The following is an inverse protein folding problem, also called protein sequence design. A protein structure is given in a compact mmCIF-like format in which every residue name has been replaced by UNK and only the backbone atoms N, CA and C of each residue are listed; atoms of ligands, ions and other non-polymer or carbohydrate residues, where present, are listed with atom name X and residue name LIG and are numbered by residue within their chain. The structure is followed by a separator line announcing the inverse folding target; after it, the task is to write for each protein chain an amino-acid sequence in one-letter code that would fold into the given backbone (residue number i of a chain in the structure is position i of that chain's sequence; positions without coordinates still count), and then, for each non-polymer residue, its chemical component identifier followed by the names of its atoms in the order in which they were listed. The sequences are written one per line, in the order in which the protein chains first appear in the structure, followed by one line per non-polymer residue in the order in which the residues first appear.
data_IF_440766531868
#
_entry.id   IF_440766531868
#
_cell.length_a   1.000
_cell.length_b   1.000
_cell.length_c   1.000
_cell.angle_alpha   90.00
_cell.angle_beta   90.00
_cell.angle_gamma   90.00
#
_symmetry.space_group_name_H-M   'P 1'
#
loop_
_entity.id
_entity.type
_entity.pdbx_description
1 polymer ?
#
# COMPACT_ATOMS: atom_id res chain seq x y z
N UNK A 1 -23.96 9.36 7.78
CA UNK A 1 -25.70 9.76 6.91
C UNK A 1 -25.88 8.57 6.08
N UNK A 2 -27.04 8.55 6.55
CA UNK A 2 -28.48 7.11 6.00
C UNK A 2 -28.20 7.44 4.17
N UNK A 3 -27.67 6.70 3.31
CA UNK A 3 -28.48 6.82 1.81
C UNK A 3 -29.43 6.26 1.73
N UNK A 4 -30.64 6.97 1.41
CA UNK A 4 -32.47 6.21 1.35
C UNK A 4 -32.53 6.11 -0.17
N UNK A 5 -32.39 4.61 -0.35
CA UNK A 5 -32.43 3.86 -1.49
C UNK A 5 -33.79 4.20 -2.02
N UNK A 6 -33.74 4.95 -3.30
CA UNK A 6 -34.57 4.80 -4.44
C UNK A 6 -35.87 4.07 -4.16
N UNK A 7 -37.45 4.44 -3.88
CA UNK A 7 -38.29 3.58 -3.77
C UNK A 7 -38.16 3.34 -4.98
N UNK A 8 -37.96 1.57 -5.19
CA UNK A 8 -38.97 0.68 -6.11
C UNK A 8 -39.57 -0.26 -5.69
N UNK A 9 -40.97 -0.20 -6.10
CA UNK A 9 -42.15 -0.92 -5.35
C UNK A 9 -41.90 -2.19 -6.33
N UNK A 10 -41.57 -2.97 -5.33
CA UNK A 10 -41.24 -4.72 -5.56
C UNK A 10 -42.70 -4.79 -5.60
N UNK A 11 -43.14 -6.09 -6.76
CA UNK A 11 -44.80 -6.20 -6.87
C UNK A 11 -43.82 -7.45 -7.08
N UNK A 12 -42.92 -7.99 -7.24
CA UNK A 12 -42.84 -9.51 -7.75
C UNK A 12 -41.53 -9.65 -6.48
N UNK A 13 -41.18 -11.27 -6.24
CA UNK A 13 -40.76 -12.01 -5.94
C UNK A 13 -39.37 -11.95 -6.26
N UNK A 14 -38.09 -11.39 -5.19
CA UNK A 14 -36.81 -11.35 -6.22
C UNK A 14 -36.06 -12.36 -5.29
N UNK A 15 -34.85 -13.11 -5.79
CA UNK A 15 -34.12 -13.86 -5.03
C UNK A 15 -32.78 -12.51 -4.68
N UNK A 16 -33.29 -12.63 -3.09
CA UNK A 16 -31.70 -11.88 -2.39
C UNK A 16 -31.05 -12.72 -2.02
N UNK A 17 -29.58 -12.34 -2.37
CA UNK A 17 -28.38 -12.67 -1.13
C UNK A 17 -27.99 -11.45 -0.66
N UNK A 18 -27.87 -11.60 0.93
CA UNK A 18 -27.04 -10.95 2.09
C UNK A 18 -25.86 -11.60 2.84
N UNK A 19 -24.81 -10.84 2.47
CA UNK A 19 -23.69 -11.54 3.30
C UNK A 19 -22.54 -10.87 3.81
N UNK A 20 -22.65 -10.85 5.22
CA UNK A 20 -21.58 -10.16 5.83
C UNK A 20 -20.56 -10.88 6.22
N UNK A 21 -19.28 -10.58 5.76
CA UNK A 21 -18.02 -11.29 5.45
C UNK A 21 -16.91 -10.52 6.65
N UNK A 22 -16.28 -10.91 7.34
CA UNK A 22 -15.10 -10.48 8.14
C UNK A 22 -13.68 -10.45 7.34
N UNK A 23 -13.34 -9.29 6.98
CA UNK A 23 -11.87 -9.68 5.84
C UNK A 23 -10.64 -8.98 6.86
N UNK A 24 -10.83 -8.80 7.97
CA UNK A 24 -10.10 -7.95 8.52
C UNK A 24 -10.21 -7.93 9.90
N UNK A 25 -9.07 -7.95 11.03
CA UNK A 25 -9.53 -8.07 12.34
C UNK A 25 -10.63 -7.10 12.67
N UNK A 26 -10.52 -5.58 12.03
CA UNK A 26 -11.42 -4.43 12.43
C UNK A 26 -12.21 -4.31 10.79
N UNK A 27 -12.53 -5.28 10.17
CA UNK A 27 -12.94 -4.71 8.79
C UNK A 27 -14.48 -6.10 8.73
N UNK A 28 -15.29 -5.59 8.33
CA UNK A 28 -16.57 -6.15 7.33
C UNK A 28 -16.41 -5.84 6.28
N UNK A 29 -17.01 -6.59 5.21
CA UNK A 29 -17.58 -6.56 4.04
C UNK A 29 -18.99 -6.90 4.13
N UNK A 30 -19.96 -5.95 3.51
CA UNK A 30 -21.37 -5.91 3.17
C UNK A 30 -21.63 -6.61 2.38
N UNK A 31 -22.36 -7.24 1.02
CA UNK A 31 -22.62 -7.54 0.12
C UNK A 31 -24.11 -7.78 -0.03
N UNK A 32 -24.95 -6.75 -1.08
CA UNK A 32 -26.43 -7.32 -1.62
C UNK A 32 -26.67 -7.56 -2.87
N UNK A 33 -27.40 -8.91 -3.01
CA UNK A 33 -27.31 -8.74 -4.36
C UNK A 33 -28.92 -8.96 -4.82
N UNK A 34 -29.75 -8.43 -5.95
CA UNK A 34 -31.11 -8.82 -6.04
C UNK A 34 -31.09 -9.54 -7.14
N UNK A 35 -31.50 -10.45 -7.28
CA UNK A 35 -32.01 -11.05 -8.95
C UNK A 35 -30.33 -11.19 -9.41
N UNK A 36 -29.18 -11.75 -8.52
CA UNK A 36 -27.70 -11.64 -8.73
C UNK A 36 -27.00 -10.72 -8.79
N UNK A 37 -27.56 -9.54 -9.56
CA UNK A 37 -26.91 -8.26 -9.45
C UNK A 37 -26.50 -7.80 -7.93
N UNK A 38 -25.67 -7.00 -8.23
CA UNK A 38 -24.71 -6.72 -6.98
C UNK A 38 -25.35 -5.01 -6.68
N UNK A 39 -25.95 -4.84 -5.66
CA UNK A 39 -26.72 -3.86 -5.70
C UNK A 39 -25.70 -2.96 -4.56
N UNK A 40 -25.48 -3.48 -3.29
CA UNK A 40 -24.48 -3.24 -1.96
C UNK A 40 -23.07 -4.19 -1.84
N UNK A 41 -21.91 -3.32 -2.09
CA UNK A 41 -20.82 -3.75 -1.52
C UNK A 41 -19.74 -2.92 -1.16
N UNK A 42 -19.87 -3.07 0.15
CA UNK A 42 -18.89 -1.83 0.86
C UNK A 42 -18.03 -2.64 2.29
N UNK A 43 -16.94 -1.94 2.13
CA UNK A 43 -16.39 -2.27 3.24
C UNK A 43 -16.14 -1.50 4.36
N UNK A 44 -16.44 -1.99 5.70
CA UNK A 44 -16.36 -1.05 6.63
C UNK A 44 -15.35 -1.10 7.54
N UNK A 45 -14.43 -0.26 7.42
CA UNK A 45 -13.34 -0.33 8.67
C UNK A 45 -13.37 0.19 9.53
N UNK A 46 -12.95 -0.20 10.88
CA UNK A 46 -12.85 0.09 12.29
C UNK A 46 -14.50 -0.51 12.76
N UNK A 47 -14.90 -1.19 12.43
CA UNK A 47 -15.90 -1.98 12.90
C UNK A 47 -16.11 -2.44 13.52
N UNK A 48 -17.11 -1.46 14.78
CA UNK A 48 -17.45 -2.78 16.25
C UNK A 48 -17.63 -3.64 16.34
N UNK A 49 -18.78 -4.40 14.81
CA UNK A 49 -19.48 -5.28 14.58
C UNK A 49 -18.12 -6.41 14.15
N UNK A 50 -17.27 -6.09 13.88
CA UNK A 50 -16.14 -7.24 13.46
C UNK A 50 -15.77 -8.00 14.90
N UNK A 51 -15.65 -9.20 14.27
CA UNK A 51 -15.74 -10.37 15.60
C UNK A 51 -17.14 -10.50 16.55
N UNK A 52 -17.94 -9.69 16.16
CA UNK A 52 -19.31 -10.11 16.96
C UNK A 52 -20.29 -11.02 16.30
N UNK A 53 -20.90 -11.50 16.86
CA UNK A 53 -22.21 -12.31 16.88
C UNK A 53 -23.41 -11.30 16.30
N UNK A 54 -24.00 -11.62 15.06
CA UNK A 54 -25.03 -10.74 14.73
C UNK A 54 -26.12 -11.48 14.09
N UNK A 55 -27.08 -11.12 14.33
CA UNK A 55 -28.50 -12.03 14.06
C UNK A 55 -29.16 -11.12 12.59
N UNK A 56 -29.80 -12.06 12.50
CA UNK A 56 -30.50 -11.25 10.61
C UNK A 56 -31.94 -11.14 11.19
N UNK A 57 -32.11 -9.57 10.75
CA UNK A 57 -33.75 -9.34 10.76
C UNK A 57 -34.29 -8.62 9.55
N UNK A 58 -35.18 -8.56 9.31
CA UNK A 58 -36.15 -7.98 8.30
C UNK A 58 -37.53 -7.14 8.70
N UNK A 59 -37.64 -6.13 8.51
CA UNK A 59 -38.95 -5.02 8.70
C UNK A 59 -39.27 -4.91 7.38
N UNK A 60 -40.86 -4.15 7.86
CA UNK A 60 -41.95 -3.72 6.77
C UNK A 60 -42.25 -2.59 7.16
N UNK A 61 -42.40 -1.44 6.94
CA UNK A 61 -42.51 0.01 7.12
C UNK A 61 -44.01 0.41 6.64
N UNK A 62 -44.90 0.82 6.92
CA UNK A 62 -46.46 1.50 5.92
C UNK A 62 -46.85 0.74 5.86
N UNK A 63 -47.70 -0.40 5.59
CA UNK A 63 -48.40 -1.15 5.02
C UNK A 63 -48.09 -1.85 3.86
N UNK A 64 -46.71 -2.09 3.97
CA UNK A 64 -45.93 -3.08 2.97
C UNK A 64 -46.24 -4.83 3.98
N UNK A 65 -46.03 -5.95 2.88
CA UNK A 65 -45.59 -6.76 3.50
C UNK A 65 -43.98 -7.21 3.04
N UNK A 66 -43.90 -8.29 3.80
CA UNK A 66 -42.54 -8.61 3.53
C UNK A 66 -42.70 -10.08 4.01
N UNK A 67 -42.24 -11.08 3.00
CA UNK A 67 -42.27 -12.76 2.75
C UNK A 67 -40.83 -13.17 2.71
N UNK A 68 -40.34 -14.04 3.39
CA UNK A 68 -38.89 -14.50 3.35
C UNK A 68 -38.93 -16.13 3.55
N UNK A 69 -38.21 -16.17 2.28
CA UNK A 69 -38.76 -17.88 2.18
C UNK A 69 -37.46 -18.54 2.20
N UNK A 70 -36.70 -19.24 2.27
CA UNK A 70 -35.27 -19.61 2.15
C UNK A 70 -35.19 -20.82 1.23
N UNK A 71 -34.42 -20.04 0.29
CA UNK A 71 -34.32 -20.29 -1.30
C UNK A 71 -32.76 -21.56 -1.56
N UNK A 72 -32.38 -21.84 -0.31
CA UNK A 72 -31.23 -23.03 -0.53
C UNK A 72 -30.10 -23.11 0.64
N UNK A 73 -29.00 -23.33 0.41
CA UNK A 73 -28.18 -23.53 1.17
C UNK A 73 -27.56 -22.17 1.35
N UNK A 74 -26.80 -21.59 2.20
CA UNK A 74 -26.40 -20.48 2.62
C UNK A 74 -25.03 -20.38 1.69
N UNK A 75 -24.95 -19.63 0.15
CA UNK A 75 -23.21 -19.79 -0.39
C UNK A 75 -22.61 -18.90 0.32
N UNK A 76 -22.03 -19.64 1.34
CA UNK A 76 -20.75 -18.61 1.85
C UNK A 76 -19.99 -18.26 0.51
N UNK A 77 -19.63 -16.60 -0.03
CA UNK A 77 -18.86 -16.22 -1.04
C UNK A 77 -17.33 -17.17 -0.98
N UNK A 78 -16.63 -17.08 -2.07
CA UNK A 78 -15.70 -17.51 -1.97
C UNK A 78 -15.22 -16.59 -1.29
N UNK A 79 -14.08 -16.71 -0.50
CA UNK A 79 -13.23 -15.63 0.01
C UNK A 79 -12.60 -14.99 -1.57
N UNK A 80 -12.27 -13.76 -1.78
CA UNK A 80 -11.77 -12.78 -2.78
C UNK A 80 -10.71 -13.57 -2.72
N UNK A 81 -10.11 -14.23 -4.21
CA UNK A 81 -8.66 -14.74 -4.13
C UNK A 81 -7.85 -13.65 -3.31
N UNK A 82 -6.71 -13.92 -2.55
CA UNK A 82 -6.06 -12.87 -1.83
C UNK A 82 -5.22 -12.30 -3.08
N UNK A 83 -4.94 -10.78 -3.01
CA UNK A 83 -4.14 -10.50 -4.12
C UNK A 83 -2.73 -10.80 -4.30
N UNK A 84 -2.14 -11.55 -5.76
CA UNK A 84 -1.32 -12.66 -6.28
C UNK A 84 -0.26 -10.79 -6.22
N UNK A 85 1.01 -10.89 -5.97
CA UNK A 85 1.77 -10.26 -5.69
C UNK A 85 3.71 -11.13 -5.99
N UNK A 86 4.23 -10.12 -6.07
CA UNK A 86 5.94 -11.00 -6.34
C UNK A 86 6.54 -10.07 -4.93
N UNK A 87 7.62 -11.25 -4.45
CA UNK A 87 7.94 -10.52 -3.64
C UNK A 87 9.74 -10.32 -4.29
N UNK A 88 10.24 -9.60 -3.94
CA UNK A 88 11.39 -9.65 -4.85
C UNK A 88 12.48 -9.02 -3.45
N UNK A 89 13.73 -9.84 -3.60
CA UNK A 89 14.60 -9.58 -2.44
C UNK A 89 15.73 -8.89 -3.55
N UNK A 90 16.36 -7.75 -2.55
CA UNK A 90 16.70 -6.64 -3.95
C UNK A 90 18.17 -7.38 -4.04
N UNK A 91 18.53 -8.49 -3.75
CA UNK A 91 19.87 -9.04 -4.14
C UNK A 91 20.51 -8.88 -6.10
N UNK A 92 19.19 -9.52 -6.66
CA UNK A 92 19.48 -9.05 -8.12
C UNK A 92 19.40 -7.57 -8.47
N UNK A 93 19.48 -6.72 -7.95
CA UNK A 93 18.94 -5.28 -7.91
C UNK A 93 20.39 -4.84 -7.96
N UNK A 94 21.39 -5.08 -6.46
CA UNK A 94 22.32 -4.44 -5.86
C UNK A 94 23.76 -5.29 -7.00
N UNK A 95 23.56 -6.62 -7.82
CA UNK A 95 24.20 -7.03 -8.65
C UNK A 95 24.44 -6.76 -9.67
N UNK A 96 23.37 -6.47 -10.18
CA UNK A 96 23.39 -5.24 -11.45
C UNK A 96 23.22 -3.37 -11.72
N UNK A 97 25.06 -3.03 -10.64
CA UNK A 97 25.03 -1.99 -10.47
C UNK A 97 25.13 -1.05 -12.07
N UNK A 98 25.15 -1.73 -13.10
CA UNK A 98 25.43 -0.96 -14.23
C UNK A 98 23.56 -0.80 -14.61
N UNK A 99 23.08 -0.81 -14.25
CA UNK A 99 21.69 -0.67 -14.11
C UNK A 99 20.61 0.86 -13.35
N UNK A 100 21.87 0.95 -12.73
CA UNK A 100 21.01 2.24 -11.52
C UNK A 100 21.90 3.40 -12.20
N UNK A 101 20.50 4.30 -12.37
CA UNK A 101 20.99 5.63 -12.80
C UNK A 101 20.81 6.26 -11.59
N UNK A 102 21.95 7.74 -11.64
CA UNK A 102 21.93 8.61 -10.45
C UNK A 102 20.90 9.74 -11.13
N UNK A 103 19.92 9.94 -10.43
CA UNK A 103 18.76 11.26 -11.02
C UNK A 103 19.04 12.17 -11.05
N UNK A 104 20.22 12.41 -9.71
CA UNK A 104 20.49 14.09 -9.36
C UNK A 104 21.75 14.39 -8.37
N UNK A 105 22.39 15.28 -8.35
CA UNK A 105 23.72 15.88 -8.42
C UNK A 105 24.74 14.77 -7.74
N UNK A 106 24.82 13.39 -7.35
CA UNK A 106 25.68 13.06 -6.37
C UNK A 106 25.41 11.34 -6.56
N UNK A 107 26.24 10.67 -7.37
CA UNK A 107 26.68 9.49 -7.69
C UNK A 107 26.26 8.24 -6.42
N UNK A 108 25.30 7.01 -6.74
CA UNK A 108 25.42 6.08 -5.48
C UNK A 108 26.54 5.66 -5.51
N UNK A 109 27.14 4.66 -4.30
CA UNK A 109 28.13 4.26 -4.25
C UNK A 109 27.97 2.21 -4.10
N UNK A 110 28.73 2.08 -5.03
CA UNK A 110 28.18 0.47 -4.78
C UNK A 110 29.38 -0.36 -4.15
N UNK A 111 29.07 -1.07 -3.13
CA UNK A 111 30.12 -1.58 -2.03
C UNK A 111 29.54 -3.07 -1.54
N UNK A 112 30.22 -4.01 -1.45
CA UNK A 112 29.76 -5.22 -0.33
C UNK A 112 28.40 -6.09 -1.05
N UNK A 113 27.92 -5.79 -2.22
CA UNK A 113 26.57 -5.93 -2.60
C UNK A 113 25.52 -4.99 -1.65
N UNK A 114 26.07 -3.53 -1.66
CA UNK A 114 25.08 -2.54 -1.27
C UNK A 114 25.12 -1.51 -2.36
N UNK A 115 23.97 -0.78 -2.33
CA UNK A 115 23.68 0.88 -2.99
C UNK A 115 23.82 1.70 -1.47
N UNK A 116 24.63 2.34 -1.94
CA UNK A 116 24.44 3.94 -1.29
C UNK A 116 24.50 5.23 -1.81
N UNK A 117 23.10 5.81 -1.26
CA UNK A 117 23.25 6.87 -1.51
C UNK A 117 23.64 8.10 0.01
N UNK A 118 24.49 9.24 -0.64
CA UNK A 118 25.09 9.95 0.18
C UNK A 118 24.62 11.39 -0.29
N UNK A 119 23.98 12.22 0.53
CA UNK A 119 23.64 13.62 0.36
C UNK A 119 24.20 14.17 1.40
N UNK A 120 25.39 15.19 0.96
CA UNK A 120 26.27 15.14 2.12
C UNK A 120 25.36 16.74 3.05
N UNK A 121 26.12 17.47 3.37
CA UNK A 121 25.61 18.52 4.47
C UNK A 121 25.19 19.75 3.68
N UNK A 122 25.33 20.00 2.12
CA UNK A 122 25.31 21.35 1.66
C UNK A 122 23.54 21.00 0.91
N UNK A 123 22.99 20.25 1.89
CA UNK A 123 21.21 20.35 1.09
C UNK A 123 22.05 18.91 -0.45
N UNK A 124 22.68 18.91 -0.99
CA UNK A 124 22.53 18.07 -2.47
C UNK A 124 21.67 16.61 -2.07
N UNK A 125 20.99 16.46 -3.31
CA UNK A 125 20.41 15.22 -3.16
C UNK A 125 21.30 14.27 -3.75
N UNK A 126 21.45 13.15 -3.55
CA UNK A 126 21.89 11.76 -3.65
C UNK A 126 20.54 10.87 -3.85
N UNK A 127 20.07 10.85 -5.34
CA UNK A 127 18.90 10.02 -5.66
C UNK A 127 19.13 9.29 -6.95
N UNK A 128 18.86 7.66 -6.80
CA UNK A 128 19.09 7.16 -7.64
C UNK A 128 18.07 5.54 -7.96
N UNK A 129 17.76 5.39 -9.67
CA UNK A 129 16.62 4.67 -9.56
C UNK A 129 17.51 3.27 -10.10
N UNK A 130 16.78 1.95 -10.07
CA UNK A 130 17.37 0.40 -10.56
C UNK A 130 16.19 0.37 -12.14
N UNK A 131 16.94 1.27 -13.44
CA UNK A 131 16.27 0.77 -14.72
C UNK A 131 16.61 -0.08 -15.19
N UNK A 132 17.15 -1.36 -14.64
CA UNK A 132 17.04 -2.61 -15.22
C UNK A 132 15.81 -3.48 -15.53
N UNK A 133 14.63 -2.95 -14.86
CA UNK A 133 13.38 -3.96 -14.65
C UNK A 133 12.50 -2.76 -14.08
N UNK A 134 11.30 -3.03 -14.44
CA UNK A 134 10.09 -2.43 -13.94
C UNK A 134 9.36 -3.39 -12.81
N UNK A 135 8.64 -3.29 -11.73
CA UNK A 135 7.60 -3.54 -11.24
C UNK A 135 6.98 -3.21 -10.98
N UNK A 136 5.66 -4.50 -10.67
CA UNK A 136 4.02 -4.27 -10.66
C UNK A 136 3.85 -5.45 -9.51
N UNK A 137 2.98 -4.92 -8.82
CA UNK A 137 2.47 -5.93 -8.09
C UNK A 137 3.38 -6.51 -6.98
N UNK A 138 4.39 -5.57 -6.52
CA UNK A 138 5.70 -5.91 -5.79
C UNK A 138 6.01 -5.81 -4.43
N UNK A 139 6.20 -6.18 -3.92
CA UNK A 139 7.02 -5.97 -1.71
C UNK A 139 8.58 -6.35 -2.28
N UNK A 140 9.11 -5.24 -1.86
CA UNK A 140 10.76 -5.75 -2.01
C UNK A 140 10.83 -5.63 -0.46
N UNK A 141 11.90 -6.59 -0.56
CA UNK A 141 12.44 -6.93 0.80
C UNK A 141 14.05 -6.63 0.81
N UNK A 142 14.57 -5.78 1.93
CA UNK A 142 16.11 -5.20 1.93
C UNK A 142 16.23 -4.75 3.21
N UNK A 143 17.48 -4.81 3.32
CA UNK A 143 18.14 -4.15 5.00
C UNK A 143 18.40 -2.43 4.05
N UNK A 144 18.21 -2.23 5.22
CA UNK A 144 18.32 -0.86 5.47
C UNK A 144 19.10 0.03 6.22
N UNK A 145 20.18 0.84 6.21
CA UNK A 145 20.99 1.70 7.50
C UNK A 145 20.49 2.55 7.17
N UNK A 146 20.94 3.88 8.01
CA UNK A 146 20.72 5.60 7.23
C UNK A 146 21.84 6.19 8.29
N UNK A 147 22.27 7.32 7.79
CA UNK A 147 22.97 8.16 8.91
C UNK A 147 22.52 9.78 8.56
N UNK A 148 22.32 10.16 9.80
CA UNK A 148 21.70 11.55 9.31
C UNK A 148 22.74 12.70 9.76
N UNK A 149 22.99 14.00 8.94
CA UNK A 149 24.19 14.55 9.25
C UNK A 149 23.64 15.90 9.61
N UNK A 150 22.02 15.96 9.70
CA UNK A 150 21.73 16.96 10.29
C UNK A 150 20.38 16.96 10.41
N UNK A 151 19.55 17.84 11.47
CA UNK A 151 18.39 17.80 11.85
C UNK A 151 17.32 17.58 10.75
N UNK A 152 17.68 18.58 9.81
CA UNK A 152 16.94 18.39 8.64
C UNK A 152 16.98 17.96 7.45
N UNK A 153 18.14 16.65 7.92
CA UNK A 153 18.34 15.72 6.82
C UNK A 153 16.87 14.73 7.15
N UNK A 154 16.64 13.91 5.66
CA UNK A 154 16.03 13.04 5.38
C UNK A 154 16.36 11.76 4.21
N UNK A 155 15.91 10.65 4.27
CA UNK A 155 16.41 9.65 3.44
C UNK A 155 15.45 8.60 3.73
N UNK A 156 15.39 8.06 2.58
CA UNK A 156 14.19 6.68 2.04
C UNK A 156 14.99 5.89 1.24
N UNK A 157 13.66 5.54 0.25
CA UNK A 157 13.04 4.64 -0.77
C UNK A 157 12.04 5.14 -1.77
N UNK A 158 12.03 4.62 -2.70
CA UNK A 158 11.27 5.03 -3.55
C UNK A 158 10.67 4.13 -4.58
N UNK A 159 9.07 3.85 -4.80
CA UNK A 159 8.89 3.40 -6.63
C UNK A 159 8.41 4.35 -7.44
N UNK A 160 9.13 5.26 -8.20
CA UNK A 160 9.30 6.15 -9.13
C UNK A 160 8.23 5.62 -10.65
N UNK A 161 7.66 6.43 -11.40
CA UNK A 161 7.38 6.37 -12.44
C UNK A 161 8.55 6.27 -13.91
N UNK A 162 9.40 6.66 -13.41
CA UNK A 162 10.60 6.66 -14.28
C UNK A 162 11.85 6.61 -13.46
N UNK A 163 13.36 6.05 -14.36
CA UNK A 163 14.48 5.90 -13.66
C UNK A 163 15.09 7.21 -13.51
N UNK A 164 14.82 8.11 -14.21
CA UNK A 164 15.48 9.45 -13.86
C UNK A 164 14.92 10.10 -12.57
N UNK A 165 13.57 9.72 -12.61
CA UNK A 165 12.88 10.47 -11.56
C UNK A 165 11.88 9.11 -10.58
N UNK A 166 12.72 9.09 -9.75
CA UNK A 166 12.38 8.26 -8.83
C UNK A 166 12.06 8.75 -7.90
N UNK A 167 11.91 10.34 -7.61
CA UNK A 167 11.81 10.50 -6.62
C UNK A 167 11.24 12.67 -7.17
N UNK A 168 10.18 12.70 -6.71
CA UNK A 168 9.92 13.90 -6.90
C UNK A 168 9.47 15.00 -7.90
N UNK A 169 8.41 14.85 -8.61
CA UNK A 169 7.77 15.38 -9.81
C UNK A 169 7.54 14.20 -11.08
N UNK A 170 7.97 13.08 -11.07
CA UNK A 170 7.37 12.10 -12.08
C UNK A 170 6.26 11.40 -11.62
N UNK A 171 5.58 11.55 -10.62
CA UNK A 171 4.89 10.56 -9.62
C UNK A 171 5.53 9.51 -8.89
N UNK A 172 4.65 8.58 -8.31
CA UNK A 172 5.30 7.57 -7.77
C UNK A 172 5.02 7.58 -6.04
N UNK A 173 5.13 6.58 -5.57
CA UNK A 173 5.36 5.84 -4.05
C UNK A 173 6.87 6.43 -3.17
N UNK A 174 6.75 7.20 -2.10
CA UNK A 174 8.14 7.65 -1.49
C UNK A 174 7.97 7.69 -0.04
N UNK A 175 8.69 6.77 0.64
CA UNK A 175 9.17 6.73 1.96
C UNK A 175 10.29 7.58 2.48
N UNK A 176 9.86 9.12 3.28
CA UNK A 176 11.02 9.41 3.46
C UNK A 176 11.10 9.05 5.00
N UNK A 177 12.51 8.98 5.80
CA UNK A 177 12.29 9.35 7.11
C UNK A 177 13.38 10.71 7.83
N UNK A 178 12.35 11.27 8.25
CA UNK A 178 12.71 12.68 9.07
C UNK A 178 13.25 12.12 10.55
N UNK A 179 14.06 13.09 11.05
CA UNK A 179 14.63 12.55 12.56
C UNK A 179 13.42 11.94 13.61
N UNK A 180 12.15 12.01 13.53
CA UNK A 180 11.15 11.80 14.42
C UNK A 180 10.01 11.05 13.57
N UNK A 181 9.50 10.85 12.48
CA UNK A 181 8.48 10.68 11.66
C UNK A 181 9.14 9.64 10.29
N UNK A 182 7.92 9.19 9.88
CA UNK A 182 8.23 8.67 8.56
C UNK A 182 6.78 8.94 7.89
N UNK A 183 7.08 9.47 6.52
CA UNK A 183 6.46 10.33 5.41
C UNK A 183 6.45 9.15 4.39
N UNK A 184 4.88 8.95 4.29
CA UNK A 184 4.16 7.64 3.10
C UNK A 184 3.89 9.28 2.06
N UNK A 185 4.18 9.08 0.64
CA UNK A 185 3.76 9.93 -0.12
C UNK A 185 3.14 8.99 -1.70
N UNK A 186 2.22 9.30 -1.73
CA UNK A 186 1.54 8.73 -3.25
C UNK A 186 1.37 9.86 -4.18
N UNK A 187 2.09 9.92 -5.29
CA UNK A 187 1.64 11.02 -5.66
C UNK A 187 1.68 10.79 -7.50
N UNK A 188 0.31 10.48 -7.72
CA UNK A 188 0.03 10.27 -9.10
C UNK A 188 -0.56 11.90 -9.31
N UNK A 189 -0.95 11.49 -11.03
CA UNK A 189 -2.22 12.09 -11.94
C UNK A 189 -3.17 12.76 -11.32
N UNK A 190 -3.76 11.71 -10.38
CA UNK A 190 -4.74 11.96 -10.09
C UNK A 190 -5.15 12.00 -8.60
N UNK A 191 -3.83 11.34 -8.20
CA UNK A 191 -3.68 11.16 -6.52
C UNK A 191 -2.74 12.15 -5.97
N UNK A 192 -2.99 12.58 -4.79
CA UNK A 192 -1.91 13.14 -4.23
C UNK A 192 -2.18 13.04 -2.65
N UNK A 193 -1.70 12.04 -1.82
CA UNK A 193 -2.27 11.10 -0.93
C UNK A 193 -0.85 11.94 0.24
N UNK A 194 -0.92 12.03 0.92
CA UNK A 194 0.46 12.08 2.03
C UNK A 194 -0.02 11.35 3.49
N UNK A 195 0.51 10.57 3.89
CA UNK A 195 0.37 10.00 5.49
C UNK A 195 1.59 10.10 6.09
N UNK A 196 1.64 11.03 7.29
CA UNK A 196 2.95 10.72 8.55
C UNK A 196 2.40 10.06 9.30
N UNK A 197 3.42 9.30 9.87
CA UNK A 197 3.70 8.74 11.19
C UNK A 197 4.24 9.17 12.23
N UNK A 198 4.61 9.09 13.45
CA UNK A 198 5.51 9.81 14.44
C UNK A 198 5.74 8.27 15.13
N UNK A 199 4.85 7.37 15.01
CA UNK A 199 5.42 5.75 15.69
C UNK A 199 6.53 5.03 15.13
N UNK A 200 6.87 5.43 14.48
CA UNK A 200 8.28 4.71 13.58
C UNK A 200 9.04 4.72 14.26
N UNK A 201 10.17 3.48 14.68
CA UNK A 201 10.87 3.53 15.36
C UNK A 201 11.90 4.96 14.98
N UNK A 202 12.93 5.48 16.35
CA UNK A 202 13.80 6.48 15.79
C UNK A 202 15.06 5.22 14.94
N UNK A 203 14.58 5.26 13.64
CA UNK A 203 15.79 4.51 12.94
C UNK A 203 17.04 5.08 13.53
N UNK A 204 17.65 4.52 14.27
CA UNK A 204 18.88 5.06 14.84
C UNK A 204 19.73 5.10 13.54
N UNK A 205 21.12 6.08 13.73
CA UNK A 205 21.87 5.89 12.94
C UNK A 205 22.73 4.84 13.16
N UNK A 206 23.61 3.99 11.91
CA UNK A 206 24.16 2.84 11.57
C UNK A 206 23.90 1.76 11.95
N UNK A 207 22.51 1.51 12.50
CA UNK A 207 21.57 0.42 12.73
C UNK A 207 20.70 0.02 11.70
N UNK A 208 21.02 -1.14 11.42
CA UNK A 208 20.30 -2.12 10.27
C UNK A 208 18.68 -2.48 10.90
N UNK A 209 17.72 -1.88 9.90
CA UNK A 209 16.97 -2.83 9.86
C UNK A 209 16.29 -3.24 8.56
N UNK A 210 15.31 -3.93 9.00
CA UNK A 210 14.17 -5.14 7.73
C UNK A 210 13.33 -4.63 7.54
N UNK A 211 13.11 -4.21 5.77
CA UNK A 211 11.98 -3.56 5.18
C UNK A 211 11.56 -3.90 4.36
N UNK A 212 10.18 -4.37 4.17
CA UNK A 212 9.51 -5.02 3.31
C UNK A 212 8.49 -3.51 2.60
N UNK A 213 8.58 -3.43 1.67
CA UNK A 213 7.95 -2.21 0.75
C UNK A 213 7.62 -2.67 -0.44
N UNK A 214 6.01 -1.96 -0.61
CA UNK A 214 5.73 -1.51 -2.13
C UNK A 214 4.21 -1.68 -2.07
N UNK A 215 3.40 -2.25 -3.44
CA UNK A 215 2.18 -1.91 -3.90
C UNK A 215 1.74 -3.29 -4.34
N UNK A 216 0.49 -3.20 -3.87
CA UNK A 216 -0.52 -4.53 -4.13
C UNK A 216 -1.74 -4.16 -4.69
N UNK A 217 -1.87 -4.63 -6.41
CA UNK A 217 -3.28 -4.27 -6.39
C UNK A 217 -4.40 -5.23 -5.81
N UNK A 218 -5.43 -4.68 -5.43
CA UNK A 218 -6.44 -5.32 -4.47
C UNK A 218 -7.78 -5.72 -5.79
N UNK A 219 -8.02 -4.48 -6.36
CA UNK A 219 -8.85 -4.99 -7.52
C UNK A 219 -8.42 -3.78 -8.50
N UNK A 220 -9.88 -3.51 -9.35
CA UNK A 220 -9.82 -2.96 -10.54
C UNK A 220 -9.52 -1.20 -10.73
N UNK A 221 -9.78 -1.22 -9.51
CA UNK A 221 -9.17 0.59 -8.92
C UNK A 221 -8.95 0.93 -7.86
N UNK A 222 -8.32 -0.42 -7.13
CA UNK A 222 -7.35 0.01 -6.10
C UNK A 222 -6.16 -0.70 -5.55
N UNK A 223 -5.30 0.07 -4.92
CA UNK A 223 -3.84 -0.35 -4.64
C UNK A 223 -3.50 -0.12 -3.21
N UNK A 224 -2.44 -1.10 -2.53
CA UNK A 224 -2.66 -1.10 -1.51
C UNK A 224 -0.90 -0.93 -1.22
N UNK A 225 -0.56 0.30 -0.23
CA UNK A 225 0.86 0.30 -0.23
C UNK A 225 0.95 -0.02 0.99
N UNK A 226 2.25 -0.77 1.21
CA UNK A 226 2.31 -1.54 2.61
C UNK A 226 4.24 -1.23 2.63
N UNK A 227 4.40 -0.88 4.29
CA UNK A 227 5.84 -0.40 4.67
C UNK A 227 5.55 -0.96 6.39
N UNK A 228 6.43 -2.25 6.40
CA UNK A 228 6.76 -2.85 7.37
C UNK A 228 8.42 -2.72 7.64
N UNK A 229 8.38 -2.24 9.13
CA UNK A 229 9.82 -2.15 9.30
C UNK A 229 10.24 -3.62 10.38
N UNK A 230 11.53 -4.08 10.47
CA UNK A 230 11.05 -5.32 11.82
C UNK A 230 10.22 -6.06 11.54
N UNK A 231 9.38 -6.28 10.50
CA UNK A 231 8.09 -7.42 10.39
C UNK A 231 6.75 -6.61 11.17
N UNK A 232 7.02 -5.73 11.94
CA UNK A 232 5.52 -4.40 12.19
C UNK A 232 5.18 -4.09 11.08
N UNK A 233 3.82 -3.87 10.63
CA UNK A 233 3.81 -2.95 9.67
C UNK A 233 3.69 -1.39 10.35
N UNK A 234 3.83 -0.37 9.53
CA UNK A 234 3.44 0.90 9.91
C UNK A 234 2.70 1.43 9.17
N UNK A 235 2.68 1.38 7.90
CA UNK A 235 1.61 1.80 6.85
C UNK A 235 1.54 0.36 6.19
N UNK A 236 -0.25 0.71 6.07
CA UNK A 236 -0.98 -0.26 5.31
C UNK A 236 -2.21 0.81 4.62
N UNK A 237 -2.12 1.12 3.48
CA UNK A 237 -3.01 2.00 2.98
C UNK A 237 -3.20 1.55 1.73
N UNK A 238 -5.10 1.67 1.55
CA UNK A 238 -5.72 1.29 0.72
C UNK A 238 -6.15 2.88 -0.49
N UNK A 239 -5.85 2.86 -1.52
CA UNK A 239 -5.74 4.01 -2.40
C UNK A 239 -6.91 3.46 -3.68
N UNK A 240 -7.99 4.02 -3.68
CA UNK A 240 -9.36 3.77 -4.04
C UNK A 240 -9.24 4.95 -5.61
N UNK A 241 -9.65 4.04 -6.74
CA UNK A 241 -9.86 5.10 -8.00
C UNK A 241 -8.42 5.44 -8.20
N UNK A 242 -7.36 4.63 -8.00
CA UNK A 242 -6.15 5.15 -7.87
C UNK A 242 -5.58 4.84 -9.48
N UNK A 243 -4.76 5.98 -9.73
CA UNK A 243 -4.09 5.86 -10.94
C UNK A 243 -2.72 4.91 -10.87
N UNK A 244 -2.39 4.50 -9.88
CA UNK A 244 -1.35 3.44 -9.51
C UNK A 244 -2.02 2.03 -10.22
N UNK A 245 -3.15 1.68 -10.34
CA UNK A 245 -3.76 0.35 -10.58
C UNK A 245 -2.87 -0.03 -11.93
N UNK A 246 -2.10 -1.26 -11.79
CA UNK A 246 -1.77 -1.34 -13.31
C UNK A 246 -0.43 -1.21 -13.44
N UNK A 247 0.10 0.47 -13.10
CA UNK A 247 1.46 0.82 -13.19
C UNK A 247 2.57 -0.03 -13.10
N UNK A 248 3.54 0.44 -13.43
CA UNK A 248 4.88 -0.26 -13.82
C UNK A 248 5.76 0.66 -12.59
N UNK A 249 6.92 0.87 -11.68
CA UNK A 249 7.40 1.14 -10.86
C UNK A 249 8.73 0.96 -11.08
N UNK A 250 9.92 1.92 -11.04
CA UNK A 250 11.49 1.45 -10.71
C UNK A 250 11.65 2.10 -9.45
N UNK A 251 12.55 0.56 -8.84
CA UNK A 251 13.08 0.96 -7.29
C UNK A 251 14.26 1.93 -6.92
N UNK A 252 14.07 2.60 -6.22
CA UNK A 252 15.52 3.48 -6.04
C UNK A 252 15.49 3.91 -4.50
N UNK A 253 16.49 5.14 -4.08
CA UNK A 253 16.52 5.22 -2.73
C UNK A 253 16.85 6.55 -2.95
N UNK A 254 16.72 7.68 -2.26
CA UNK A 254 17.28 8.60 -1.94
C UNK A 254 18.20 8.82 -0.61
N UNK A 255 18.51 10.28 -0.51
CA UNK A 255 19.61 10.79 0.86
C UNK A 255 19.71 12.66 0.82
N UNK A 256 19.26 12.92 1.79
CA UNK A 256 19.62 14.33 1.51
C UNK A 256 19.56 14.82 3.06
N UNK A 257 20.91 15.76 3.38
CA UNK A 257 21.68 16.01 4.31
C UNK A 257 21.65 14.31 5.12
N UNK A 258 22.00 13.45 4.97
CA UNK A 258 21.99 12.07 5.21
C UNK A 258 22.54 10.77 4.29
N UNK A 259 22.56 9.83 4.70
CA UNK A 259 23.49 8.73 4.32
C UNK A 259 22.61 7.66 4.41
N UNK A 260 21.94 6.80 3.40
CA UNK A 260 20.79 5.95 3.19
C UNK A 260 21.63 4.44 2.46
N UNK A 261 21.56 3.63 2.78
CA UNK A 261 22.26 2.27 2.22
C UNK A 261 21.06 1.17 2.46
N UNK A 262 21.03 0.39 1.61
CA UNK A 262 20.17 -0.60 0.96
C UNK A 262 21.36 -1.93 0.61
N UNK A 263 20.75 -2.70 1.46
CA UNK A 263 21.50 -4.13 1.26
C UNK A 263 21.06 -5.06 1.09
N UNK A 264 21.10 -6.41 0.93
CA UNK A 264 20.42 -7.81 1.08
C UNK A 264 19.54 -7.91 2.25
N UNK A 265 18.68 -8.39 2.00
CA UNK A 265 17.97 -9.07 3.50
C UNK A 265 18.64 -10.14 4.60
N UNK A 266 18.28 -10.16 5.26
CA UNK A 266 19.35 -11.35 6.35
C UNK A 266 18.48 -12.55 6.37
N UNK A 267 18.83 -13.44 4.83
CA UNK A 267 17.85 -14.78 5.48
C UNK A 267 18.47 -15.05 6.43
N UNK A 268 17.24 -15.46 7.35
CA UNK A 268 16.77 -16.49 8.22
C UNK A 268 17.08 -17.81 8.03
#
# INVERSE_FOLDING_TARGET
MWAMATRTRLSRAYDISFSVCQIAANQLRVIVKVAGAEWFNEVYTDSKLANTAGYFCFGSVNTASVTIEKTGKAVVPDPEPEPTYDVVDVTELLADKDNWTTGWNKALAFENGSVTADGDLSSTYSVGGYNGKTYKNTIFRFKYTRTRYADDGYDGFTLGSGPDNVYWGAGGIYVDFNKDSAVLRCIGKDIQAVFATSEVPSLNDGQPYNIEFGIIGVNESTVKVILKINGKTYFEKELTNSDFVGEEFYFGIIAVKSKATISKPVTK
#
